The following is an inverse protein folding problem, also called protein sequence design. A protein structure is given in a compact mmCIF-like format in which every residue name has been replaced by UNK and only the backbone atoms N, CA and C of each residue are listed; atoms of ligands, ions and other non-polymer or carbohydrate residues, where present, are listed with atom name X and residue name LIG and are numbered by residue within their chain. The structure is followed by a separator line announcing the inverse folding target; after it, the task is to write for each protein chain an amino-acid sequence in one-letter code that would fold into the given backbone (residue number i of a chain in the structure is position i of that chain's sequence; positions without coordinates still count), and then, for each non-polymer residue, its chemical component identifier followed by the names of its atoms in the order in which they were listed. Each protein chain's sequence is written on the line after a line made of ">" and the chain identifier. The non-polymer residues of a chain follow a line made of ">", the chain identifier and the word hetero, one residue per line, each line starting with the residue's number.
data_IF_930201078596
#
_entry.id   IF_930201078596
#
_cell.length_a   1.000
_cell.length_b   1.000
_cell.length_c   1.000
_cell.angle_alpha   90.00
_cell.angle_beta   90.00
_cell.angle_gamma   90.00
#
_symmetry.space_group_name_H-M   'P 1'
#
loop_
_entity.id
_entity.type
_entity.pdbx_description
1 polymer ?
#
# COMPACT_ATOMS: atom_id res chain seq x y z
N UNK A 1 -24.97 18.69 -3.08
CA UNK A 1 -24.61 17.95 -1.70
C UNK A 1 -23.56 17.06 -1.62
N UNK A 2 -23.01 16.67 -0.58
CA UNK A 2 -21.63 16.00 0.10
C UNK A 2 -22.03 14.99 0.88
N UNK A 3 -21.56 13.87 0.48
CA UNK A 3 -21.30 12.69 1.00
C UNK A 3 -20.05 12.08 1.68
N UNK A 4 -19.80 12.17 2.69
CA UNK A 4 -18.42 11.35 3.34
C UNK A 4 -18.82 10.27 4.67
N UNK A 5 -17.51 9.32 4.59
CA UNK A 5 -17.71 7.90 5.11
C UNK A 5 -16.48 7.89 5.20
N UNK A 6 -16.17 7.61 6.82
CA UNK A 6 -15.11 6.61 7.53
C UNK A 6 -15.17 5.47 7.17
N UNK A 7 -13.92 4.37 6.42
CA UNK A 7 -13.94 3.33 6.17
C UNK A 7 -12.63 2.88 6.28
N UNK A 8 -12.60 1.72 7.11
CA UNK A 8 -11.38 0.99 7.69
C UNK A 8 -11.01 0.29 6.39
N UNK A 9 -9.40 0.19 5.79
CA UNK A 9 -9.12 -0.27 4.94
C UNK A 9 -9.34 -2.15 5.25
N UNK A 10 -9.35 -3.44 4.16
CA UNK A 10 -9.59 -4.28 4.19
C UNK A 10 -8.69 -5.29 3.67
N UNK A 11 -7.22 -4.58 3.39
CA UNK A 11 -6.01 -5.53 2.85
C UNK A 11 -5.46 -4.56 3.74
N UNK A 12 -3.76 -5.12 3.68
CA UNK A 12 -2.36 -4.38 4.19
C UNK A 12 -1.29 -5.21 3.25
N UNK A 13 -0.74 -4.58 2.72
CA UNK A 13 0.51 -5.01 2.09
C UNK A 13 1.72 -4.67 2.74
N UNK A 14 2.82 -5.29 3.11
CA UNK A 14 4.09 -4.97 3.34
C UNK A 14 5.09 -5.34 2.50
N UNK A 15 5.77 -4.82 1.60
CA UNK A 15 6.73 -5.42 1.04
C UNK A 15 8.22 -4.85 1.62
N UNK A 16 8.97 -7.07 1.31
CA UNK A 16 10.41 -6.66 1.97
C UNK A 16 11.58 -7.29 1.18
N UNK A 17 11.96 -6.51 0.45
CA UNK A 17 13.23 -6.22 -0.69
C UNK A 17 14.47 -6.67 0.13
N UNK A 18 15.47 -7.62 -0.46
CA UNK A 18 16.78 -7.09 0.18
C UNK A 18 17.50 -7.42 -1.60
N UNK A 19 18.73 -7.25 -1.13
CA UNK A 19 19.53 -7.47 -2.42
C UNK A 19 21.04 -7.50 -1.45
N UNK A 20 22.40 -8.22 -2.54
CA UNK A 20 23.76 -8.10 -2.83
C UNK A 20 24.36 -8.20 -3.34
N UNK A 21 25.42 -7.51 -3.85
CA UNK A 21 26.78 -7.46 -4.66
C UNK A 21 27.90 -8.38 -4.61
N UNK A 22 27.87 -9.06 -5.30
CA UNK A 22 29.11 -9.93 -5.23
C UNK A 22 30.34 -10.60 -6.63
N UNK A 23 30.95 -11.12 -6.30
CA UNK A 23 32.05 -11.38 -7.85
C UNK A 23 31.78 -12.47 -7.63
N UNK A 24 31.06 -13.47 -7.26
CA UNK A 24 31.22 -14.89 -7.06
C UNK A 24 29.28 -15.00 -7.18
N UNK A 25 28.75 -15.62 -7.86
CA UNK A 25 27.29 -15.61 -8.40
C UNK A 25 26.96 -16.82 -7.05
N UNK A 26 28.11 -17.53 -6.57
CA UNK A 26 27.43 -18.75 -5.78
C UNK A 26 27.50 -17.71 -4.16
N UNK A 27 28.21 -16.93 -3.65
CA UNK A 27 28.57 -16.03 -2.50
C UNK A 27 26.95 -15.49 -2.85
N UNK A 28 26.67 -14.88 -3.58
CA UNK A 28 25.61 -13.75 -3.63
C UNK A 28 24.07 -14.65 -3.36
N UNK A 29 24.17 -15.81 -4.34
CA UNK A 29 23.21 -16.38 -3.91
C UNK A 29 22.82 -17.03 -2.27
N UNK A 30 23.79 -17.49 -1.79
CA UNK A 30 24.29 -17.87 -0.56
C UNK A 30 23.54 -16.84 0.58
N UNK A 31 23.90 -15.54 0.63
CA UNK A 31 23.50 -14.76 1.04
C UNK A 31 22.25 -13.76 1.19
N UNK A 32 21.54 -14.30 -0.41
CA UNK A 32 20.44 -14.21 -0.66
C UNK A 32 19.55 -14.96 0.47
N UNK A 33 19.62 -16.47 0.21
CA UNK A 33 19.29 -17.18 0.91
C UNK A 33 19.30 -17.03 2.45
N UNK A 34 20.34 -16.65 2.97
CA UNK A 34 19.89 -16.07 4.60
C UNK A 34 19.45 -15.41 4.92
N UNK A 35 19.00 -14.12 4.55
CA UNK A 35 18.12 -13.28 4.16
C UNK A 35 16.58 -13.46 4.29
N UNK A 36 16.68 -14.09 3.24
CA UNK A 36 15.26 -15.09 3.07
C UNK A 36 14.77 -15.97 4.60
N UNK A 37 15.78 -16.70 5.15
CA UNK A 37 15.33 -17.82 5.79
C UNK A 37 15.05 -16.58 7.28
N UNK A 38 15.69 -15.73 7.28
CA UNK A 38 15.67 -14.62 8.20
C UNK A 38 14.26 -13.94 8.42
N UNK A 39 13.90 -13.54 7.18
CA UNK A 39 12.61 -12.93 7.11
C UNK A 39 11.43 -14.06 7.13
N UNK A 40 11.64 -15.44 6.74
CA UNK A 40 10.69 -16.68 7.00
C UNK A 40 10.54 -17.08 8.41
N UNK A 41 11.71 -16.71 9.34
CA UNK A 41 11.59 -17.04 11.05
C UNK A 41 10.99 -16.08 11.40
N UNK A 42 11.10 -14.90 11.27
CA UNK A 42 10.08 -13.83 11.62
C UNK A 42 8.67 -14.15 11.50
N UNK A 43 8.23 -14.31 10.12
CA UNK A 43 6.81 -14.37 9.70
C UNK A 43 6.28 -15.92 10.35
N UNK A 44 7.05 -16.96 10.59
CA UNK A 44 6.91 -17.84 11.57
C UNK A 44 6.93 -17.57 12.81
N UNK A 45 7.85 -16.90 13.72
CA UNK A 45 7.51 -16.77 14.87
C UNK A 45 5.85 -15.56 15.48
N UNK A 46 5.85 -14.99 14.30
CA UNK A 46 4.75 -14.63 14.07
C UNK A 46 2.87 -15.05 13.87
N UNK A 47 3.19 -16.83 13.40
CA UNK A 47 2.52 -17.40 13.02
C UNK A 47 1.56 -17.14 12.25
N UNK A 48 2.30 -16.52 10.91
CA UNK A 48 1.59 -16.28 9.62
C UNK A 48 1.86 -17.43 8.80
N UNK A 49 0.63 -17.63 8.45
CA UNK A 49 0.59 -18.66 7.32
C UNK A 49 0.85 -18.64 5.57
N UNK A 50 1.10 -19.65 5.23
CA UNK A 50 1.80 -19.49 3.66
C UNK A 50 0.61 -19.01 3.06
N UNK A 51 -0.09 -18.55 2.93
CA UNK A 51 -1.56 -17.99 2.29
C UNK A 51 -1.37 -16.48 2.60
N UNK A 52 -0.81 -16.04 3.76
CA UNK A 52 -0.35 -14.56 4.07
C UNK A 52 1.15 -13.73 3.33
N UNK A 53 1.87 -14.61 2.85
CA UNK A 53 3.32 -13.94 2.45
C UNK A 53 3.31 -14.60 0.88
N UNK A 54 3.90 -14.05 0.03
CA UNK A 54 4.46 -14.52 -1.06
C UNK A 54 5.99 -14.14 -1.83
N UNK A 55 6.84 -15.21 -1.81
CA UNK A 55 8.27 -14.93 -2.13
C UNK A 55 8.53 -15.12 -3.56
N UNK A 56 9.06 -13.95 -4.02
CA UNK A 56 9.16 -13.54 -5.49
C UNK A 56 10.54 -14.38 -5.88
N UNK A 57 10.72 -14.57 -7.25
CA UNK A 57 11.63 -15.37 -8.03
C UNK A 57 12.77 -14.10 -7.62
N UNK A 58 14.26 -15.36 -7.53
CA UNK A 58 15.39 -14.19 -7.91
C UNK A 58 15.40 -13.72 -8.70
N UNK A 59 16.01 -12.38 -8.85
CA UNK A 59 16.84 -11.57 -9.93
C UNK A 59 18.28 -11.29 -10.02
N UNK A 60 19.28 -11.63 -10.86
CA UNK A 60 20.02 -11.74 -10.63
C UNK A 60 20.77 -11.05 -12.18
N UNK A 61 21.46 -10.26 -11.73
CA UNK A 61 22.19 -9.41 -13.12
C UNK A 61 23.61 -8.97 -12.97
N UNK A 62 24.42 -9.69 -13.96
CA UNK A 62 25.60 -9.97 -14.29
C UNK A 62 26.37 -8.14 -14.59
N UNK A 63 27.08 -7.48 -13.82
CA UNK A 63 27.71 -6.52 -14.24
C UNK A 63 28.93 -6.25 -15.12
N UNK A 64 29.21 -5.77 -16.33
CA UNK A 64 30.54 -6.03 -17.06
C UNK A 64 31.00 -5.26 -17.24
N UNK A 65 32.72 -5.07 -16.99
CA UNK A 65 33.24 -4.26 -16.96
C UNK A 65 33.22 -3.54 -18.75
N UNK A 66 33.47 -2.17 -18.75
CA UNK A 66 33.81 -1.43 -19.87
C UNK A 66 34.57 -1.79 -21.22
N UNK A 67 33.65 -1.40 -22.40
CA UNK A 67 34.77 -1.93 -23.03
C UNK A 67 35.78 -0.89 -23.52
N UNK A 68 36.69 -1.18 -23.16
CA UNK A 68 38.06 -0.31 -23.49
C UNK A 68 38.59 -1.13 -24.55
N UNK A 69 39.00 -0.38 -25.93
CA UNK A 69 39.51 -1.21 -27.12
C UNK A 69 39.91 -2.38 -27.23
N UNK A 70 39.38 -2.98 -27.79
CA UNK A 70 39.40 -4.63 -28.11
C UNK A 70 39.79 -5.90 -26.87
N UNK A 71 39.28 -5.58 -25.52
CA UNK A 71 39.50 -6.82 -24.38
C UNK A 71 38.08 -7.12 -24.27
N UNK A 72 38.08 -8.68 -23.93
CA UNK A 72 36.84 -9.53 -23.87
C UNK A 72 36.05 -8.68 -22.21
N UNK A 73 34.89 -8.46 -22.80
CA UNK A 73 33.87 -7.81 -21.50
C UNK A 73 34.15 -9.09 -20.55
N UNK A 74 34.59 -8.49 -19.08
CA UNK A 74 34.53 -9.92 -18.38
C UNK A 74 33.55 -8.97 -16.94
N UNK A 75 32.72 -10.09 -16.44
CA UNK A 75 31.70 -9.93 -15.34
C UNK A 75 32.51 -9.61 -14.35
N UNK A 76 32.23 -8.45 -13.78
CA UNK A 76 33.19 -7.17 -12.73
C UNK A 76 32.16 -8.73 -11.52
N UNK A 77 30.97 -8.58 -11.06
CA UNK A 77 29.87 -8.74 -9.97
C UNK A 77 28.69 -9.04 -10.50
N UNK A 78 27.73 -10.12 -9.47
CA UNK A 78 26.53 -10.25 -9.50
C UNK A 78 25.98 -9.64 -8.66
N UNK A 79 24.83 -8.57 -9.25
CA UNK A 79 23.48 -8.31 -8.61
C UNK A 79 22.75 -9.48 -8.22
N UNK A 80 21.93 -9.42 -7.26
CA UNK A 80 20.97 -10.52 -6.82
C UNK A 80 19.87 -9.88 -5.82
N UNK A 81 18.65 -9.91 -6.21
CA UNK A 81 17.64 -9.23 -5.38
C UNK A 81 16.86 -10.35 -5.25
N UNK A 82 16.20 -10.23 -4.23
CA UNK A 82 14.85 -10.93 -3.94
C UNK A 82 13.80 -9.85 -3.34
N UNK A 83 12.66 -10.46 -3.11
CA UNK A 83 11.81 -9.49 -2.20
C UNK A 83 10.22 -10.95 -1.62
N UNK A 84 10.23 -10.31 -0.68
CA UNK A 84 8.89 -11.05 -0.06
C UNK A 84 7.76 -9.83 0.22
N UNK A 85 6.52 -10.47 -0.45
CA UNK A 85 5.12 -9.53 -0.41
C UNK A 85 4.12 -10.65 0.77
N UNK A 86 3.86 -9.15 1.85
CA UNK A 86 3.39 -10.03 2.87
C UNK A 86 2.06 -9.11 3.07
N UNK A 87 1.01 -10.50 2.71
CA UNK A 87 -0.56 -9.81 2.95
C UNK A 87 -1.14 -10.41 4.21
N UNK A 88 -0.90 -9.66 5.47
CA UNK A 88 -1.72 -10.02 6.89
C UNK A 88 -3.24 -10.09 6.40
N UNK A 89 -3.60 -11.49 6.86
CA UNK A 89 -5.25 -11.32 7.13
C UNK A 89 -5.77 -10.37 8.14
N UNK A 90 -5.02 -10.45 9.54
CA UNK A 90 -5.23 -9.80 10.16
C UNK A 90 -4.85 -7.99 9.75
N UNK A 91 -5.09 -7.23 8.81
CA UNK A 91 -4.37 -6.03 8.95
C UNK A 91 -3.98 -4.86 10.23
N UNK A 92 -4.84 -5.44 10.95
CA UNK A 92 -4.00 -4.71 12.61
C UNK A 92 -2.88 -5.57 13.29
N UNK A 93 -2.22 -6.19 12.64
CA UNK A 93 -0.75 -6.82 13.09
C UNK A 93 -0.47 -6.46 11.76
N UNK A 94 -0.56 -5.02 11.01
CA UNK A 94 0.44 -5.18 9.72
C UNK A 94 1.80 -4.40 10.44
N UNK A 95 1.62 -3.04 11.04
CA UNK A 95 2.58 -2.76 12.34
C UNK A 95 3.12 -3.33 13.38
N UNK A 96 2.85 -4.25 13.84
CA UNK A 96 3.84 -5.18 14.92
C UNK A 96 4.86 -6.32 13.71
N UNK A 97 3.87 -6.73 12.82
CA UNK A 97 5.19 -7.36 11.61
C UNK A 97 6.21 -6.69 11.37
N UNK A 98 5.77 -5.11 10.87
CA UNK A 98 6.58 -4.01 10.21
C UNK A 98 7.84 -4.27 11.44
N UNK A 99 7.46 -3.92 12.57
CA UNK A 99 8.27 -3.34 13.45
C UNK A 99 9.25 -4.86 13.71
N UNK A 100 8.71 -6.13 13.99
CA UNK A 100 9.49 -6.97 13.72
C UNK A 100 10.55 -7.25 12.38
N UNK A 101 9.90 -6.80 11.29
CA UNK A 101 11.05 -6.60 10.39
C UNK A 101 12.06 -6.08 9.99
N UNK A 102 11.79 -4.91 10.68
CA UNK A 102 12.96 -4.24 10.61
C UNK A 102 13.62 -4.28 11.46
N UNK A 103 13.96 -5.52 12.71
CA UNK A 103 14.43 -5.86 13.60
C UNK A 103 15.95 -6.42 12.62
N UNK A 104 15.56 -7.17 11.21
CA UNK A 104 16.47 -7.65 10.70
C UNK A 104 17.59 -6.62 9.79
N UNK A 105 17.34 -4.70 9.95
CA UNK A 105 18.15 -4.31 9.76
C UNK A 105 19.15 -3.93 10.65
N UNK A 106 19.25 -4.91 11.59
CA UNK A 106 20.73 -4.64 12.54
C UNK A 106 21.57 -5.53 11.98
N UNK A 107 21.16 -6.61 11.51
CA UNK A 107 21.75 -7.83 11.20
C UNK A 107 22.33 -7.68 9.52
N UNK A 108 21.42 -7.32 8.94
CA UNK A 108 21.59 -7.38 7.26
C UNK A 108 21.78 -6.35 6.81
N UNK A 109 22.92 -5.57 5.93
CA UNK A 109 22.65 -4.43 5.44
C UNK A 109 22.07 -4.89 3.84
N UNK A 110 21.54 -3.83 3.34
CA UNK A 110 20.92 -4.03 1.46
C UNK A 110 19.59 -4.77 1.75
N UNK A 111 18.95 -4.39 3.00
CA UNK A 111 17.60 -4.74 3.30
C UNK A 111 16.94 -3.34 3.63
N UNK A 112 15.52 -3.57 2.23
CA UNK A 112 14.43 -2.45 2.74
C UNK A 112 13.15 -2.86 3.05
N UNK A 113 12.52 -2.78 3.75
CA UNK A 113 10.99 -2.94 4.86
C UNK A 113 10.18 -1.60 4.28
N UNK A 114 9.36 -1.91 3.38
CA UNK A 114 8.55 -0.74 3.07
C UNK A 114 7.29 -0.87 4.47
N UNK A 115 7.01 0.39 4.83
CA UNK A 115 6.12 0.52 5.63
C UNK A 115 4.41 -0.09 5.01
N UNK A 116 3.58 -0.24 6.30
CA UNK A 116 2.24 -0.97 5.81
C UNK A 116 1.58 -0.13 4.27
N UNK A 117 1.35 -0.77 3.79
CA UNK A 117 0.29 -0.19 2.39
C UNK A 117 -1.16 -0.90 2.89
N UNK A 118 -1.82 0.19 3.38
CA UNK A 118 -3.71 -0.05 3.38
C UNK A 118 -4.80 0.26 2.33
N UNK A 119 -5.39 -1.01 1.74
CA UNK A 119 -6.65 -0.84 0.56
C UNK A 119 -7.82 -1.08 1.13
N UNK A 120 -8.05 -0.57 0.36
CA UNK A 120 -9.93 -0.86 0.11
C UNK A 120 -10.07 -1.55 -0.85
N UNK A 121 -10.56 -2.91 -0.90
CA UNK A 121 -10.68 -3.40 -2.23
C UNK A 121 -12.16 -3.60 -2.32
N UNK A 122 -13.16 -3.11 -1.49
CA UNK A 122 -14.28 -2.72 -2.06
C UNK A 122 -15.15 -1.14 -2.54
N UNK A 123 -13.95 -1.10 -3.04
CA UNK A 123 -13.86 0.84 -3.43
C UNK A 123 -15.62 1.16 -4.33
N UNK A 124 -15.25 0.58 -4.91
CA UNK A 124 -16.89 0.66 -5.98
C UNK A 124 -18.18 0.68 -5.27
N UNK A 125 -18.37 0.11 -4.29
CA UNK A 125 -19.65 -0.43 -3.28
C UNK A 125 -19.55 0.84 -2.65
N UNK A 126 -18.41 1.59 -1.78
CA UNK A 126 -18.47 2.87 -1.45
C UNK A 126 -18.98 4.26 -2.70
N UNK A 127 -18.37 4.02 -3.16
CA UNK A 127 -18.64 4.93 -4.41
C UNK A 127 -20.25 5.33 -4.89
N UNK A 128 -20.92 3.98 -4.69
CA UNK A 128 -22.47 3.86 -5.27
C UNK A 128 -22.89 4.41 -4.43
N UNK A 129 -22.89 4.22 -3.00
CA UNK A 129 -23.44 4.56 -1.58
C UNK A 129 -23.66 5.87 -1.22
N UNK A 130 -22.48 6.45 -1.53
CA UNK A 130 -21.74 8.04 -1.31
C UNK A 130 -22.17 8.90 -2.58
N UNK A 131 -22.71 8.11 -3.94
CA UNK A 131 -23.15 8.90 -4.72
C UNK A 131 -24.62 8.97 -4.37
N UNK A 132 -25.21 8.14 -3.81
CA UNK A 132 -26.35 8.67 -3.28
C UNK A 132 -26.65 9.08 -2.28
N UNK A 133 -26.44 8.83 -1.24
CA UNK A 133 -26.18 9.75 -0.11
C UNK A 133 -25.83 11.39 -0.43
N UNK A 134 -24.97 11.63 -1.16
CA UNK A 134 -24.84 12.97 -1.69
C UNK A 134 -25.68 13.49 -2.49
N UNK A 135 -26.76 12.43 -3.87
CA UNK A 135 -27.78 12.80 -4.35
C UNK A 135 -28.79 13.58 -3.21
N UNK A 136 -28.89 12.51 -1.97
CA UNK A 136 -30.18 12.94 -0.88
C UNK A 136 -29.43 14.26 -0.38
N UNK A 137 -28.53 14.21 0.31
CA UNK A 137 -28.04 15.47 0.68
C UNK A 137 -28.15 17.03 -0.74
N UNK A 138 -28.25 16.74 -1.72
CA UNK A 138 -28.17 17.55 -2.44
C UNK A 138 -29.91 18.51 -2.54
N UNK A 139 -30.28 17.44 -2.64
CA UNK A 139 -32.13 17.10 -2.52
C UNK A 139 -32.75 17.95 -1.16
N UNK A 140 -32.33 17.48 -0.42
CA UNK A 140 -32.34 17.71 1.07
C UNK A 140 -31.99 19.88 0.73
N UNK A 141 -31.02 19.61 1.06
CA UNK A 141 -30.48 21.70 0.71
C UNK A 141 -31.39 22.23 -0.13
N UNK A 142 -31.31 21.89 -1.40
CA UNK A 142 -32.37 22.54 -2.10
C UNK A 142 -34.03 22.83 -1.59
N UNK A 143 -34.57 21.64 -0.63
CA UNK A 143 -35.78 21.52 0.03
C UNK A 143 -35.55 22.82 1.18
N UNK A 144 -34.82 22.71 1.81
CA UNK A 144 -34.60 23.56 2.81
C UNK A 144 -34.11 24.75 2.51
N UNK A 145 -33.26 25.31 1.35
CA UNK A 145 -33.57 27.09 0.90
C UNK A 145 -34.47 27.10 0.30
N UNK A 146 -35.59 26.37 -0.33
CA UNK A 146 -36.89 26.78 -0.37
C UNK A 146 -38.00 27.01 0.13
N UNK A 147 -37.92 26.34 1.08
CA UNK A 147 -38.95 26.12 2.39
C UNK A 147 -38.96 27.98 2.83
N UNK A 148 -37.95 28.79 2.92
CA UNK A 148 -37.85 30.24 3.17
C UNK A 148 -38.20 30.93 2.49
N UNK A 149 -38.49 30.78 1.20
CA UNK A 149 -39.16 31.29 0.06
C UNK A 149 -40.52 31.17 -0.46
N UNK A 150 -41.64 29.91 0.56
CA UNK A 150 -42.51 29.04 0.69
C UNK A 150 -42.48 28.44 -0.72
N UNK A 151 -41.87 28.59 -1.61
CA UNK A 151 -41.55 27.72 -2.71
C UNK A 151 -41.35 26.27 -2.52
N UNK A 152 -41.38 25.64 -3.95
CA UNK A 152 -41.54 23.56 -3.68
C UNK A 152 -40.34 23.22 -5.04
N UNK A 153 -39.50 22.04 -4.49
CA UNK A 153 -39.00 21.78 -5.70
C UNK A 153 -39.39 20.83 -6.98
N UNK A 154 -39.04 21.62 -8.13
CA UNK A 154 -39.74 20.99 -9.06
C UNK A 154 -38.85 19.39 -9.77
N UNK A 155 -39.02 19.12 -10.89
CA UNK A 155 -38.23 17.91 -11.69
C UNK A 155 -37.13 18.52 -11.18
N UNK A 156 -35.90 17.43 -11.59
CA UNK A 156 -34.48 17.23 -11.68
C UNK A 156 -34.14 18.03 -13.10
N UNK A 157 -33.37 19.53 -13.22
CA UNK A 157 -33.14 19.75 -15.05
C UNK A 157 -31.78 19.06 -15.14
N UNK A 158 -30.87 19.24 -14.28
CA UNK A 158 -29.41 19.06 -14.64
C UNK A 158 -28.94 18.71 -13.16
N UNK A 159 -28.10 17.50 -13.45
CA UNK A 159 -27.31 16.76 -12.02
C UNK A 159 -25.30 16.89 -12.57
N UNK A 160 -24.65 17.25 -11.80
CA UNK A 160 -23.05 17.46 -12.28
C UNK A 160 -22.46 16.36 -10.89
N UNK A 161 -22.06 15.21 -11.27
CA UNK A 161 -20.76 14.61 -9.89
C UNK A 161 -19.52 15.17 -10.41
N UNK A 162 -18.99 15.42 -8.82
CA UNK A 162 -18.17 15.89 -8.96
C UNK A 162 -16.90 14.69 -8.56
N UNK A 163 -15.58 14.92 -8.64
CA UNK A 163 -14.80 13.84 -8.29
C UNK A 163 -15.15 12.99 -6.93
N UNK A 164 -14.55 11.53 -7.18
CA UNK A 164 -14.88 11.23 -5.34
C UNK A 164 -13.27 11.15 -4.89
N UNK A 165 -13.37 11.21 -3.97
CA UNK A 165 -11.72 11.74 -2.96
C UNK A 165 -11.31 10.40 -1.90
N UNK A 166 -10.64 10.22 -2.23
CA UNK A 166 -9.89 9.11 -1.00
C UNK A 166 -9.08 10.35 0.42
N UNK A 167 -9.54 10.86 1.31
CA UNK A 167 -8.48 11.74 1.68
C UNK A 167 -8.71 11.11 2.99
N UNK A 168 -7.41 11.44 3.64
CA UNK A 168 -6.52 10.89 5.07
C UNK A 168 -7.87 11.18 6.15
N UNK A 169 -7.37 9.87 6.88
CA UNK A 169 -8.26 10.17 8.47
C UNK A 169 -7.75 11.34 9.22
N UNK A 170 -8.50 12.21 9.60
CA UNK A 170 -7.29 13.67 10.46
C UNK A 170 -7.56 12.64 12.28
N UNK A 171 -8.16 11.85 12.50
CA UNK A 171 -8.79 11.37 13.78
C UNK A 171 -7.61 10.47 13.98
N UNK A 172 -7.32 9.46 12.92
CA UNK A 172 -6.14 8.62 12.79
C UNK A 172 -4.77 9.42 13.27
N UNK A 173 -4.69 8.94 14.62
CA UNK A 173 -3.21 9.93 15.56
C UNK A 173 -1.97 9.35 15.40
N UNK A 174 -1.86 7.89 14.80
CA UNK A 174 -0.66 7.29 14.60
C UNK A 174 -0.01 7.72 12.97
N UNK A 175 -0.73 8.02 12.51
CA UNK A 175 -0.25 8.22 10.96
C UNK A 175 -0.56 10.06 10.34
N UNK A 176 -0.23 10.67 11.60
CA UNK A 176 -0.36 12.51 11.32
C UNK A 176 0.30 13.58 10.70
N UNK A 177 1.50 12.26 9.99
CA UNK A 177 2.75 13.05 8.96
C UNK A 177 2.67 12.56 7.50
N UNK A 178 1.90 11.40 7.50
CA UNK A 178 1.80 10.99 6.08
C UNK A 178 1.09 11.83 5.38
N UNK A 179 1.79 12.63 4.68
CA UNK A 179 0.35 13.45 3.27
C UNK A 179 -0.19 12.34 2.26
N UNK A 180 0.30 11.13 2.16
CA UNK A 180 -0.65 10.24 1.52
C UNK A 180 -1.55 9.79 2.48
N UNK A 181 -3.09 9.09 1.45
CA UNK A 181 -4.00 8.45 1.92
C UNK A 181 -3.82 6.84 2.47
N UNK A 182 -2.00 6.72 3.23
CA UNK A 182 -1.68 5.20 3.52
C UNK A 182 -2.52 5.27 4.98
N UNK A 183 -2.94 5.26 5.50
CA UNK A 183 -3.38 5.02 6.91
C UNK A 183 -5.03 3.71 6.51
N UNK A 184 -4.69 2.97 7.96
CA UNK A 184 -5.77 2.17 7.71
C UNK A 184 -7.39 2.13 7.96
N UNK A 185 -7.18 3.67 8.57
CA UNK A 185 -8.81 4.38 8.35
C UNK A 185 -8.67 5.45 7.09
N UNK A 186 -9.46 5.68 6.26
CA UNK A 186 -9.70 6.26 5.57
C UNK A 186 -11.02 7.01 5.21
N UNK A 187 -11.48 8.71 5.14
CA UNK A 187 -11.94 9.14 4.61
C UNK A 187 -12.75 9.41 2.83
N UNK A 188 -13.97 8.83 2.59
CA UNK A 188 -14.21 8.66 1.31
C UNK A 188 -15.23 9.85 1.35
N UNK A 189 -15.01 10.46 -0.03
CA UNK A 189 -15.70 11.34 0.02
C UNK A 189 -16.72 11.87 -1.52
N UNK A 190 -17.70 12.25 -1.36
CA UNK A 190 -18.40 12.31 -2.93
C UNK A 190 -19.36 13.91 -2.75
N UNK A 191 -19.13 14.36 -3.96
CA UNK A 191 -19.92 15.32 -4.24
C UNK A 191 -20.56 15.29 -5.51
N UNK A 192 -22.38 15.97 -5.15
CA UNK A 192 -22.92 16.24 -6.73
C UNK A 192 -23.54 17.27 -6.22
#
# INVERSE_FOLDING_TARGET
>A
GVAEKRVKADKAIINVVFSTSNTKLEDAQTNISEKEKAVLEILKSLELKENEYHINNVKIQPNFSERQQERETKILNYDVMQSVVIAPKNIERSDEIYEKLQELKLTFNNMEIVKPEYYITSIEKYKKDLLVSATENAEMRAREMLKVNKNEIGGLENMTQGQFEILPDKEDSKHVNDEEPNQMYKKLRSVV
#
